data_IF_988015018542
#
_entry.id   IF_988015018542
#
_cell.length_a   1.000
_cell.length_b   1.000
_cell.length_c   1.000
_cell.angle_alpha   90.00
_cell.angle_beta   90.00
_cell.angle_gamma   90.00
#
_symmetry.space_group_name_H-M   'P 1'
#
loop_
_entity.id
_entity.type
_entity.pdbx_description
1 polymer ?
#
# COMPACT_ATOMS: atom_id res chain seq x y z
N UNK A 1 21.81 -51.77 9.32
CA UNK A 1 20.10 -51.50 8.40
C UNK A 1 19.37 -51.25 9.82
N UNK A 2 18.67 -50.47 9.86
CA UNK A 2 17.64 -50.54 10.31
C UNK A 2 16.27 -51.05 9.86
N UNK A 3 16.20 -51.63 10.25
CA UNK A 3 14.92 -52.93 9.79
C UNK A 3 13.29 -51.96 10.03
N UNK A 4 13.02 -51.11 9.43
CA UNK A 4 11.37 -50.51 9.28
C UNK A 4 10.79 -51.20 9.17
N UNK A 5 9.19 -51.71 10.02
CA UNK A 5 8.35 -52.05 9.21
C UNK A 5 7.35 -51.66 8.34
N UNK A 6 7.09 -52.70 7.25
CA UNK A 6 6.40 -51.61 6.15
C UNK A 6 4.81 -51.88 6.46
N UNK A 7 4.21 -50.82 7.12
CA UNK A 7 3.38 -51.19 7.15
C UNK A 7 2.22 -50.44 5.71
N UNK A 8 0.60 -51.20 5.76
CA UNK A 8 0.41 -50.08 4.52
C UNK A 8 -1.00 -49.26 5.29
N UNK A 9 -1.33 -48.35 4.00
CA UNK A 9 -1.70 -46.98 4.39
C UNK A 9 -3.14 -47.01 5.14
N UNK A 10 -3.54 -48.01 5.06
CA UNK A 10 -4.87 -48.70 6.18
C UNK A 10 -4.48 -48.36 7.51
N UNK A 11 -3.47 -49.61 7.73
CA UNK A 11 -3.28 -50.10 9.05
C UNK A 11 -2.47 -49.12 10.04
N UNK A 12 -1.62 -48.06 8.76
CA UNK A 12 -0.79 -47.12 9.68
C UNK A 12 -2.13 -45.83 9.97
N UNK A 13 -3.12 -45.66 9.49
CA UNK A 13 -4.25 -44.76 9.76
C UNK A 13 -5.17 -45.47 10.68
N UNK A 14 -5.19 -46.58 11.55
CA UNK A 14 -5.66 -47.20 11.92
C UNK A 14 -5.00 -47.10 13.72
N UNK A 15 -3.42 -47.44 14.04
CA UNK A 15 -2.43 -46.92 14.80
C UNK A 15 -1.96 -45.47 14.95
N UNK A 16 -2.20 -44.71 13.85
CA UNK A 16 -1.89 -43.62 14.37
C UNK A 16 -3.16 -42.82 14.83
N UNK A 17 -4.29 -43.30 14.41
CA UNK A 17 -5.65 -42.77 15.09
C UNK A 17 -5.74 -43.49 16.68
N UNK A 18 -5.05 -44.65 16.85
CA UNK A 18 -5.23 -45.50 18.16
C UNK A 18 -3.91 -44.53 19.00
N UNK A 19 -3.20 -43.80 18.38
CA UNK A 19 -1.86 -42.96 18.81
C UNK A 19 -0.60 -43.85 19.34
N UNK A 20 -0.76 -45.04 18.67
CA UNK A 20 0.34 -46.07 18.89
C UNK A 20 1.81 -45.73 18.05
N UNK A 21 1.55 -44.81 17.21
CA UNK A 21 3.07 -44.55 16.11
C UNK A 21 3.35 -43.33 17.24
N UNK A 22 4.52 -43.30 17.78
CA UNK A 22 5.19 -42.82 18.53
C UNK A 22 6.15 -41.62 17.77
N UNK A 23 6.60 -42.43 16.42
CA UNK A 23 7.77 -42.11 15.66
C UNK A 23 7.04 -42.16 13.93
N UNK A 24 7.03 -41.23 13.23
CA UNK A 24 7.04 -41.53 11.81
C UNK A 24 8.17 -40.55 11.10
N UNK A 25 9.24 -41.72 10.02
CA UNK A 25 9.88 -40.89 9.23
C UNK A 25 9.40 -40.93 7.78
N UNK A 26 9.03 -39.86 7.06
CA UNK A 26 8.52 -39.80 5.72
C UNK A 26 9.72 -40.51 4.69
N UNK A 27 9.95 -41.60 3.98
CA UNK A 27 11.23 -41.35 2.94
C UNK A 27 10.79 -41.10 1.81
N UNK A 28 11.00 -39.68 1.33
CA UNK A 28 10.83 -39.36 -0.23
C UNK A 28 11.96 -39.92 -1.03
N UNK A 29 11.43 -40.75 -2.22
CA UNK A 29 12.22 -40.75 -3.37
C UNK A 29 12.72 -39.25 -4.06
N UNK A 30 14.15 -39.20 -4.25
CA UNK A 30 14.88 -38.07 -4.80
C UNK A 30 14.00 -37.44 -5.10
N UNK A 31 13.19 -36.47 -4.29
CA UNK A 31 12.76 -34.91 -5.55
C UNK A 31 13.73 -34.02 -5.17
N UNK A 32 13.70 -33.32 -6.55
CA UNK A 32 14.20 -32.14 -6.81
C UNK A 32 14.14 -31.13 -5.67
N UNK A 33 15.45 -30.35 -5.79
CA UNK A 33 15.34 -29.06 -4.43
C UNK A 33 14.37 -28.27 -4.61
N UNK A 34 13.63 -28.23 -5.89
CA UNK A 34 12.54 -26.96 -6.30
C UNK A 34 11.24 -27.72 -5.14
N UNK A 35 11.03 -28.72 -5.22
CA UNK A 35 9.43 -29.21 -5.43
C UNK A 35 9.62 -28.91 -3.65
N UNK A 36 10.89 -29.09 -3.01
CA UNK A 36 10.77 -28.80 -1.01
C UNK A 36 10.46 -27.13 -0.98
N UNK A 37 10.52 -26.24 -1.40
CA UNK A 37 10.50 -24.82 -1.50
C UNK A 37 9.26 -24.12 -1.54
N UNK A 38 8.12 -24.93 -2.14
CA UNK A 38 6.80 -24.65 -2.53
C UNK A 38 6.15 -24.36 -0.85
N UNK A 39 6.31 -23.62 0.03
CA UNK A 39 5.30 -23.77 0.94
C UNK A 39 4.41 -22.41 0.50
N UNK A 40 4.14 -22.58 -0.62
CA UNK A 40 2.44 -22.11 -0.80
C UNK A 40 1.13 -22.75 -0.29
N UNK A 41 0.85 -22.10 0.34
CA UNK A 41 -0.70 -22.96 0.94
C UNK A 41 -1.62 -22.70 -0.56
N UNK A 42 -1.16 -22.06 -1.63
CA UNK A 42 -2.48 -22.16 -2.66
C UNK A 42 -1.49 -22.50 -4.14
N UNK A 43 -2.19 -23.34 -4.45
CA UNK A 43 -2.17 -24.44 -5.55
C UNK A 43 -1.40 -23.68 -7.04
N UNK A 44 -0.66 -24.11 -7.97
CA UNK A 44 0.35 -23.82 -8.61
C UNK A 44 -0.70 -23.29 -9.76
N UNK A 45 -1.65 -23.97 -9.95
CA UNK A 45 -2.48 -23.17 -11.36
C UNK A 45 -3.54 -21.93 -10.65
N UNK A 46 -3.58 -21.96 -9.53
CA UNK A 46 -4.63 -20.80 -8.97
C UNK A 46 -3.40 -19.94 -8.98
N UNK A 47 -2.15 -19.90 -8.80
CA UNK A 47 -1.34 -18.89 -8.45
C UNK A 47 -0.87 -18.29 -9.76
N UNK A 48 -0.97 -19.46 -10.94
CA UNK A 48 -0.67 -19.27 -11.99
C UNK A 48 -1.70 -17.97 -12.29
N UNK A 49 -2.79 -18.53 -12.17
CA UNK A 49 -4.42 -18.24 -12.56
C UNK A 49 -3.91 -16.31 -12.37
N UNK A 50 -3.84 -16.44 -11.22
CA UNK A 50 -3.51 -14.81 -10.41
C UNK A 50 -2.92 -14.34 -10.80
N UNK A 51 -1.63 -14.77 -11.33
CA UNK A 51 -0.17 -14.32 -11.88
C UNK A 51 -0.56 -13.24 -13.35
N UNK A 52 -1.53 -14.36 -14.18
CA UNK A 52 -2.16 -13.86 -15.42
C UNK A 52 -2.91 -12.97 -15.24
N UNK A 53 -3.67 -13.02 -14.49
CA UNK A 53 -5.08 -12.01 -14.58
C UNK A 53 -4.22 -10.64 -14.10
N UNK A 54 -3.05 -11.02 -13.20
CA UNK A 54 -2.25 -9.39 -12.51
C UNK A 54 -1.48 -8.56 -14.01
N UNK A 55 -1.11 -9.57 -14.92
CA UNK A 55 -0.05 -8.99 -16.16
C UNK A 55 -0.90 -8.16 -17.06
N UNK A 56 -2.59 -8.66 -16.98
CA UNK A 56 -3.33 -7.79 -17.89
C UNK A 56 -4.22 -6.66 -16.85
N UNK A 57 -3.75 -6.70 -16.36
CA UNK A 57 -4.47 -5.39 -15.01
C UNK A 57 -3.27 -4.37 -15.25
N UNK A 58 -4.15 -3.31 -16.23
CA UNK A 58 -3.70 -2.12 -16.19
C UNK A 58 -3.97 -0.60 -15.49
N UNK A 59 -3.39 -0.31 -14.56
CA UNK A 59 -3.11 0.37 -13.32
C UNK A 59 -4.65 0.90 -12.99
N UNK A 60 -4.89 1.98 -12.82
CA UNK A 60 -6.41 2.74 -12.25
C UNK A 60 -7.49 1.89 -12.80
N UNK A 61 -7.42 1.39 -13.81
CA UNK A 61 -8.91 0.52 -14.22
C UNK A 61 -9.60 -0.80 -13.44
N UNK A 62 -8.28 -1.41 -12.85
CA UNK A 62 -8.72 -2.37 -11.59
C UNK A 62 -9.75 -1.59 -10.34
N UNK A 63 -9.30 0.07 -10.45
CA UNK A 63 -10.71 0.13 -9.21
C UNK A 63 -11.76 1.02 -10.01
N UNK A 64 -12.09 0.01 -11.09
CA UNK A 64 -13.50 0.91 -11.71
C UNK A 64 -14.11 -0.71 -12.49
N UNK A 65 -13.57 -1.29 -12.66
CA UNK A 65 -13.82 -2.40 -12.99
C UNK A 65 -14.91 -3.58 -12.62
N UNK A 66 -16.07 -4.06 -12.23
CA UNK A 66 -16.76 -4.56 -11.39
C UNK A 66 -16.55 -5.76 -11.45
N UNK A 67 -15.91 -6.84 -12.58
CA UNK A 67 -15.39 -7.91 -12.66
C UNK A 67 -14.35 -8.50 -12.15
N UNK A 68 -13.34 -7.33 -11.81
CA UNK A 68 -12.20 -7.23 -11.36
C UNK A 68 -12.51 -8.11 -9.87
N UNK A 69 -11.60 -9.24 -9.30
CA UNK A 69 -11.61 -9.75 -7.71
C UNK A 69 -11.05 -8.87 -6.60
N UNK A 70 -10.81 -7.53 -7.22
CA UNK A 70 -10.48 -6.39 -6.24
C UNK A 70 -11.20 -5.89 -5.69
N UNK A 71 -12.62 -5.63 -6.63
CA UNK A 71 -13.65 -4.67 -6.78
C UNK A 71 -14.18 -4.44 -5.50
N UNK A 72 -14.74 -5.70 -4.78
CA UNK A 72 -15.20 -5.81 -3.80
C UNK A 72 -14.54 -4.76 -2.37
N UNK A 73 -13.16 -4.75 -2.39
CA UNK A 73 -12.18 -4.24 -1.80
C UNK A 73 -12.37 -3.15 -1.72
N UNK A 74 -12.23 -2.68 -2.98
CA UNK A 74 -12.25 -1.30 -3.32
C UNK A 74 -13.83 -0.33 -3.00
N UNK A 75 -14.89 -1.02 -2.97
CA UNK A 75 -15.73 -0.27 -2.52
C UNK A 75 -15.95 -0.44 -1.11
N UNK A 76 -15.35 -1.27 -0.52
CA UNK A 76 -15.28 -1.50 1.00
C UNK A 76 -14.43 -0.40 1.44
N UNK A 77 -13.36 0.10 1.18
CA UNK A 77 -12.29 1.09 1.67
C UNK A 77 -12.44 1.73 0.87
N UNK A 78 -13.55 2.45 0.60
CA UNK A 78 -14.15 3.59 -0.74
C UNK A 78 -13.78 4.70 -0.06
N UNK A 79 -13.88 5.11 1.36
CA UNK A 79 -13.37 6.30 2.27
C UNK A 79 -11.61 6.10 2.00
N UNK A 80 -11.45 4.83 2.11
CA UNK A 80 -9.40 5.11 2.00
C UNK A 80 -8.82 5.17 0.40
N UNK A 81 -9.96 4.50 -0.48
CA UNK A 81 -9.57 4.47 -2.07
C UNK A 81 -10.48 5.09 -2.71
N UNK A 82 -10.35 6.93 -2.71
CA UNK A 82 -10.91 7.98 -3.29
C UNK A 82 -9.72 8.25 -4.48
N UNK A 83 -10.59 8.27 -5.04
CA UNK A 83 -10.27 8.79 -6.73
C UNK A 83 -9.88 10.54 -6.26
N UNK A 84 -10.79 11.09 -5.63
CA UNK A 84 -10.57 12.66 -5.34
C UNK A 84 -9.72 12.78 -4.20
N UNK A 85 -8.72 13.62 -4.04
CA UNK A 85 -7.48 13.95 -2.92
C UNK A 85 -8.54 14.26 -1.96
N UNK A 86 -8.28 13.95 -0.32
CA UNK A 86 -9.04 14.43 0.72
C UNK A 86 -8.90 16.29 0.80
N UNK A 87 -10.39 16.58 1.59
CA UNK A 87 -10.44 17.83 1.40
C UNK A 87 -10.48 18.34 2.68
N UNK A 88 -10.17 17.21 3.37
CA UNK A 88 -10.18 17.57 5.25
C UNK A 88 -8.75 17.18 5.70
N UNK A 89 -8.56 17.58 6.86
CA UNK A 89 -7.41 17.41 7.59
C UNK A 89 -7.74 15.73 8.49
N UNK A 90 -7.23 14.86 8.34
CA UNK A 90 -7.05 13.71 8.81
C UNK A 90 -7.26 13.69 9.94
N UNK A 91 -7.89 12.80 10.96
CA UNK A 91 -8.24 13.13 11.98
C UNK A 91 -7.06 13.48 13.08
N UNK A 92 -6.72 13.86 14.57
CA UNK A 92 -5.23 14.26 15.11
C UNK A 92 -5.60 12.36 16.11
N UNK A 93 -4.41 12.15 15.47
CA UNK A 93 -3.57 10.79 16.13
C UNK A 93 -2.84 11.03 17.34
N UNK A 94 -2.29 12.01 17.28
CA UNK A 94 -1.40 12.36 18.68
C UNK A 94 0.03 12.31 18.34
N UNK A 95 -0.28 12.39 16.42
CA UNK A 95 1.84 12.71 16.46
C UNK A 95 1.54 13.59 15.08
N UNK A 96 2.52 14.56 15.65
CA UNK A 96 2.86 15.98 15.18
C UNK A 96 4.21 15.93 14.31
N UNK A 97 4.53 16.66 13.00
CA UNK A 97 5.69 16.75 12.05
C UNK A 97 6.36 17.68 12.91
N UNK A 98 7.32 17.62 13.75
CA UNK A 98 8.42 18.52 14.13
C UNK A 98 9.96 18.64 12.87
N UNK A 99 10.08 19.68 12.85
CA UNK A 99 11.15 19.96 11.96
C UNK A 99 11.92 20.85 12.34
N UNK A 100 13.20 20.06 12.71
CA UNK A 100 14.11 20.26 14.03
C UNK A 100 15.23 20.74 12.80
N UNK A 101 15.41 22.43 13.26
CA UNK A 101 15.97 23.75 12.59
C UNK A 101 18.08 22.72 13.37
N UNK A 102 18.78 22.93 12.64
CA UNK A 102 20.59 22.72 12.68
C UNK A 102 20.45 23.94 13.30
N UNK A 103 21.74 23.96 14.76
CA UNK A 103 21.55 24.96 15.56
C UNK A 103 22.62 25.85 13.96
N UNK A 104 22.20 27.42 15.14
CA UNK A 104 22.67 28.48 14.54
C UNK A 104 22.36 28.56 12.76
N UNK A 105 21.08 27.79 12.44
CA UNK A 105 20.44 28.01 10.98
C UNK A 105 19.42 29.49 11.20
N UNK A 106 19.45 30.02 10.23
CA UNK A 106 18.77 31.71 10.32
C UNK A 106 17.32 31.27 9.71
N UNK A 107 16.54 32.51 9.82
CA UNK A 107 15.02 32.19 8.86
C UNK A 107 15.16 33.07 7.40
N UNK A 108 15.12 32.19 6.97
CA UNK A 108 14.80 32.54 5.71
C UNK A 108 13.21 33.90 5.11
N UNK A 109 13.23 34.65 5.07
CA UNK A 109 12.77 36.00 4.53
C UNK A 109 12.60 35.99 3.22
N UNK A 110 11.91 35.55 2.33
CA UNK A 110 12.10 35.65 0.90
C UNK A 110 10.76 36.26 0.72
N UNK A 111 11.27 37.65 0.25
CA UNK A 111 9.72 38.26 -1.17
C UNK A 111 9.13 37.06 -1.78
N UNK A 112 7.63 37.61 -1.94
CA UNK A 112 7.23 37.17 -3.11
C UNK A 112 7.57 37.87 -4.18
N UNK A 113 7.83 37.08 -5.30
CA UNK A 113 8.50 37.05 -6.73
C UNK A 113 7.15 38.04 -7.34
N UNK A 114 7.05 38.96 -8.23
CA UNK A 114 5.99 39.79 -9.26
C UNK A 114 5.43 38.72 -10.07
N UNK A 115 4.69 38.35 -9.73
CA UNK A 115 3.89 37.31 -11.14
C UNK A 115 2.88 38.17 -11.65
N UNK A 116 2.26 37.35 -12.74
CA UNK A 116 0.94 38.00 -13.65
C UNK A 116 0.04 37.77 -12.48
N UNK A 117 -0.98 38.93 -13.02
CA UNK A 117 -2.26 38.91 -12.44
C UNK A 117 -3.28 37.60 -12.31
N UNK A 118 -2.97 37.05 -13.51
CA UNK A 118 -3.94 35.79 -13.71
C UNK A 118 -3.17 34.55 -12.23
N UNK A 119 -2.16 34.40 -12.37
CA UNK A 119 -1.13 33.45 -11.13
C UNK A 119 -1.72 33.89 -9.81
N UNK A 120 -1.13 35.26 -9.39
CA UNK A 120 -1.85 35.73 -8.08
C UNK A 120 -3.54 35.37 -7.76
N UNK A 121 -4.49 35.62 -8.72
CA UNK A 121 -6.10 34.91 -8.80
C UNK A 121 -5.90 33.37 -8.35
N UNK A 122 -5.23 32.73 -8.89
CA UNK A 122 -5.47 31.58 -8.97
C UNK A 122 -4.80 31.19 -7.80
N UNK A 123 -3.79 31.38 -7.05
CA UNK A 123 -3.17 31.18 -5.67
C UNK A 123 -4.17 31.55 -5.05
N UNK A 124 -4.42 32.84 -4.79
CA UNK A 124 -5.85 33.15 -3.70
C UNK A 124 -6.70 32.33 -4.00
N UNK A 125 -7.42 31.76 -5.13
CA UNK A 125 -8.38 30.60 -5.10
C UNK A 125 -7.73 29.56 -4.50
N UNK A 126 -6.71 29.15 -4.87
CA UNK A 126 -6.53 27.57 -3.91
C UNK A 126 -6.19 28.00 -2.37
N UNK A 127 -5.25 28.98 -1.80
CA UNK A 127 -5.03 29.00 -0.36
C UNK A 127 -6.83 29.81 -0.26
N UNK A 128 -7.48 30.45 -0.30
CA UNK A 128 -9.14 30.39 -0.29
C UNK A 128 -9.78 29.33 0.33
N UNK A 129 -9.53 28.40 -0.65
CA UNK A 129 -9.58 26.73 -0.78
C UNK A 129 -9.51 25.79 0.47
N UNK A 130 -8.53 26.30 0.92
CA UNK A 130 -7.29 25.96 1.71
C UNK A 130 -7.65 26.23 2.97
N UNK A 131 -8.02 26.95 3.48
CA UNK A 131 -7.77 27.60 4.59
C UNK A 131 -9.49 27.44 4.74
N UNK A 132 -10.41 27.38 3.95
CA UNK A 132 -11.82 26.90 4.42
C UNK A 132 -11.99 25.04 4.72
N UNK A 133 -10.72 24.56 4.03
CA UNK A 133 -10.71 22.86 4.92
C UNK A 133 -9.78 23.46 5.94
N UNK A 134 -9.57 23.92 6.48
CA UNK A 134 -8.72 23.63 7.85
C UNK A 134 -6.74 23.50 7.28
N UNK A 135 -6.64 23.45 6.37
CA UNK A 135 -5.52 23.40 6.20
C UNK A 135 -4.33 24.03 5.72
N UNK A 136 -4.68 25.28 5.76
CA UNK A 136 -3.71 26.82 5.90
C UNK A 136 -4.73 27.34 6.53
N UNK A 137 -3.89 28.45 7.36
CA UNK A 137 -4.28 29.15 8.37
C UNK A 137 -2.97 30.66 7.96
N UNK A 138 -3.26 31.80 8.49
CA UNK A 138 -2.65 33.08 8.49
C UNK A 138 -1.43 32.80 10.00
N UNK A 139 -0.38 33.20 9.19
CA UNK A 139 0.97 33.23 10.38
C UNK A 139 1.37 34.81 10.72
N UNK A 140 2.30 34.77 11.83
CA UNK A 140 3.05 36.07 11.73
C UNK A 140 4.61 34.89 11.94
N UNK A 141 4.87 34.43 10.99
CA UNK A 141 6.36 33.34 11.07
C UNK A 141 7.05 34.25 11.10
N UNK A 142 8.31 34.42 11.39
CA UNK A 142 9.39 35.06 10.77
C UNK A 142 9.98 34.34 9.43
N UNK A 143 9.90 33.21 8.87
CA UNK A 143 10.23 32.70 7.61
C UNK A 143 8.76 32.89 6.73
N UNK A 144 9.20 33.41 5.37
CA UNK A 144 8.22 33.05 3.98
C UNK A 144 9.25 32.89 2.95
N UNK A 145 8.37 31.87 2.16
CA UNK A 145 9.17 31.91 1.13
C UNK A 145 8.19 32.00 -0.31
N UNK A 146 8.49 32.01 -1.49
CA UNK A 146 7.70 32.56 -2.51
C UNK A 146 6.81 31.17 -2.96
N UNK A 147 5.28 31.58 -3.29
CA UNK A 147 4.69 31.07 -3.82
C UNK A 147 4.88 30.66 -5.61
N UNK A 148 4.93 30.16 -6.15
CA UNK A 148 4.41 29.99 -7.89
C UNK A 148 3.52 28.90 -8.28
N UNK A 149 3.15 29.30 -9.45
CA UNK A 149 2.62 28.19 -10.02
C UNK A 149 3.29 27.35 -11.19
N UNK A 150 2.56 26.04 -10.91
CA UNK A 150 3.63 24.99 -12.00
C UNK A 150 2.14 24.60 -12.85
N UNK A 151 2.57 24.78 -14.01
CA UNK A 151 1.48 24.18 -14.90
C UNK A 151 1.75 22.60 -14.89
N UNK A 152 0.64 21.72 -14.55
CA UNK A 152 1.00 20.22 -15.27
C UNK A 152 0.32 19.98 -16.28
N UNK A 153 0.49 18.83 -16.72
CA UNK A 153 0.46 18.07 -18.00
C UNK A 153 -0.66 18.08 -18.08
N UNK A 154 -1.77 17.60 -16.91
CA UNK A 154 -3.40 17.43 -17.04
C UNK A 154 -4.25 18.40 -17.00
N UNK A 155 -3.79 20.04 -17.59
CA UNK A 155 -4.67 20.41 -18.43
C UNK A 155 -5.06 21.80 -17.02
N UNK A 156 -5.11 21.04 -15.98
CA UNK A 156 -5.01 22.01 -14.42
C UNK A 156 -4.05 22.48 -14.37
#
# INVERSE_FOLDING_TARGET
>A
MLNLEELSMKDFLVELKAGEIAEMMLLKPDTSPEDLNSSSVMDEDVLEGFTKQRATRLGSEILKNPEDSVYPLVTEFSDVVAKHPPSQLPLDRGKRHEIDLVPGTKYCVTRQWHLPREQCEVIDAFFAKKTKSGMVWESQSPHSTPTFCVRKTNGN
#
